data_IF_924292074160
#
_entry.id   IF_924292074160
#
_cell.length_a   1.000
_cell.length_b   1.000
_cell.length_c   1.000
_cell.angle_alpha   90.00
_cell.angle_beta   90.00
_cell.angle_gamma   90.00
#
_symmetry.space_group_name_H-M   'P 1'
#
loop_
_entity.id
_entity.type
_entity.pdbx_description
1 polymer ?
#
# COMPACT_ATOMS: atom_id res chain seq x y z
N UNK A 1 12.89 2.88 -11.32
CA UNK A 1 13.27 2.18 -10.20
C UNK A 1 13.92 2.79 -9.27
N UNK A 2 15.08 3.50 -9.70
CA UNK A 2 16.01 4.12 -8.89
C UNK A 2 15.58 5.61 -8.19
N UNK A 3 14.71 6.37 -8.93
CA UNK A 3 14.70 7.67 -8.15
C UNK A 3 13.14 7.44 -7.22
N UNK A 4 11.86 6.22 -8.13
CA UNK A 4 10.93 5.67 -6.77
C UNK A 4 11.15 5.18 -5.49
N UNK A 5 13.23 4.10 -5.41
CA UNK A 5 13.13 4.12 -4.02
C UNK A 5 13.59 5.15 -3.27
N UNK A 6 14.45 6.13 -4.08
CA UNK A 6 14.82 7.15 -3.38
C UNK A 6 13.62 7.81 -3.05
N UNK A 7 12.89 8.44 -3.33
CA UNK A 7 11.31 8.87 -3.15
C UNK A 7 10.90 8.02 -1.90
N UNK A 8 10.59 6.63 -1.80
CA UNK A 8 10.08 5.71 -0.65
C UNK A 8 10.89 5.70 0.19
N UNK A 9 12.23 5.99 0.30
CA UNK A 9 13.33 5.78 1.15
C UNK A 9 13.06 7.13 2.42
N UNK A 10 12.52 8.45 1.29
CA UNK A 10 12.39 9.97 1.75
C UNK A 10 11.03 9.45 2.69
N UNK A 11 10.31 9.54 1.92
CA UNK A 11 8.75 9.10 3.05
C UNK A 11 8.79 8.43 3.67
N UNK A 12 9.19 6.97 3.77
CA UNK A 12 9.65 5.97 5.09
C UNK A 12 10.18 6.80 6.08
N UNK A 13 11.62 8.07 6.12
CA UNK A 13 11.88 8.29 6.99
C UNK A 13 10.92 9.57 7.54
N UNK A 14 10.39 9.71 6.68
CA UNK A 14 8.85 10.80 7.31
C UNK A 14 7.80 10.02 8.11
N UNK A 15 7.60 9.00 7.36
CA UNK A 15 6.38 8.15 8.50
C UNK A 15 6.94 7.32 9.46
N UNK A 16 8.48 7.16 9.82
CA UNK A 16 8.72 6.56 10.93
C UNK A 16 8.78 7.61 12.06
N UNK A 17 8.49 9.30 11.58
CA UNK A 17 8.40 10.21 12.69
C UNK A 17 6.61 10.67 13.19
N UNK A 18 6.17 9.60 12.34
CA UNK A 18 4.55 10.08 12.54
C UNK A 18 4.23 9.10 13.36
N UNK A 19 2.76 9.81 14.21
CA UNK A 19 2.34 9.56 15.42
C UNK A 19 1.05 8.28 14.50
N UNK A 20 0.80 7.77 15.49
CA UNK A 20 -0.62 6.73 15.21
C UNK A 20 -1.79 7.19 14.51
N UNK A 21 -2.20 8.63 15.61
CA UNK A 21 -2.91 9.47 15.18
C UNK A 21 -3.08 9.89 13.54
N UNK A 22 -1.64 10.55 13.42
CA UNK A 22 -1.74 10.67 11.78
C UNK A 22 -1.62 9.83 11.18
N UNK A 23 -1.34 8.58 10.99
CA UNK A 23 -1.03 7.01 10.56
C UNK A 23 -2.86 7.16 10.06
N UNK A 24 -3.62 7.19 11.83
CA UNK A 24 -5.23 6.34 11.58
C UNK A 24 -5.78 7.37 10.99
N UNK A 25 -5.81 8.80 10.58
CA UNK A 25 -6.32 10.07 9.97
C UNK A 25 -6.34 9.69 9.22
N UNK A 26 -5.00 9.55 8.41
CA UNK A 26 -4.61 9.20 6.65
C UNK A 26 -5.06 7.75 6.70
N UNK A 27 -5.45 6.83 6.89
CA UNK A 27 -6.06 5.30 6.65
C UNK A 27 -7.49 5.73 6.54
N UNK A 28 -8.22 6.66 7.62
CA UNK A 28 -9.50 6.96 7.68
C UNK A 28 -9.75 7.43 6.37
N UNK A 29 -9.10 8.37 5.56
CA UNK A 29 -9.10 9.55 4.64
C UNK A 29 -9.18 8.93 3.78
N UNK A 30 -7.77 8.27 3.31
CA UNK A 30 -8.31 7.19 1.70
C UNK A 30 -9.40 6.27 2.08
N UNK A 31 -9.55 5.58 3.17
CA UNK A 31 -11.30 4.89 2.90
C UNK A 31 -12.28 5.86 2.32
N UNK A 32 -12.23 7.04 3.10
CA UNK A 32 -13.49 7.62 2.75
C UNK A 32 -13.08 8.50 1.02
N UNK A 33 -12.04 8.70 0.56
CA UNK A 33 -11.40 9.39 -0.40
C UNK A 33 -12.10 8.05 -1.79
N UNK A 34 -11.21 6.48 -1.05
CA UNK A 34 -12.05 5.22 -1.80
C UNK A 34 -13.52 5.23 -2.56
N UNK A 35 -14.40 5.88 -1.49
CA UNK A 35 -15.72 5.76 -1.54
C UNK A 35 -16.24 6.79 -2.30
N UNK A 36 -15.26 7.76 -1.88
CA UNK A 36 -16.17 9.42 -2.65
C UNK A 36 -15.75 9.39 -4.03
N UNK A 37 -14.82 8.73 -4.29
CA UNK A 37 -14.27 8.39 -6.10
C UNK A 37 -14.08 7.11 -6.61
N UNK A 38 -15.35 6.11 -6.01
CA UNK A 38 -16.07 5.11 -6.56
C UNK A 38 -16.27 4.59 -7.92
N UNK A 39 -16.70 5.80 -8.75
CA UNK A 39 -17.18 5.93 -10.38
C UNK A 39 -15.64 5.81 -10.82
N UNK A 40 -14.62 6.92 -10.42
CA UNK A 40 -13.82 7.13 -11.16
C UNK A 40 -12.69 5.83 -10.91
N UNK A 41 -12.49 4.85 -10.17
CA UNK A 41 -11.94 3.80 -9.85
C UNK A 41 -12.56 2.63 -11.00
N UNK A 42 -14.47 2.55 -11.31
CA UNK A 42 -15.24 2.19 -11.80
C UNK A 42 -14.81 1.92 -13.07
N UNK A 43 -14.67 3.32 -13.66
CA UNK A 43 -14.37 3.71 -15.18
C UNK A 43 -12.67 3.18 -15.66
N UNK A 44 -12.08 3.00 -14.46
CA UNK A 44 -10.21 2.56 -14.51
C UNK A 44 -10.65 1.28 -15.02
N UNK A 45 -11.41 0.60 -13.91
CA UNK A 45 -11.56 -0.81 -13.89
C UNK A 45 -12.21 -1.69 -14.85
N UNK A 46 -13.22 -0.89 -15.85
CA UNK A 46 -13.72 -1.09 -17.05
C UNK A 46 -13.24 -1.45 -18.12
N UNK A 47 -11.95 -0.51 -18.26
CA UNK A 47 -10.86 -0.47 -19.52
C UNK A 47 -9.94 -1.89 -19.12
N UNK A 48 -9.68 -2.15 -17.99
CA UNK A 48 -9.13 -3.54 -17.23
C UNK A 48 -9.87 -4.49 -17.56
N UNK A 49 -11.26 -4.50 -17.45
CA UNK A 49 -11.90 -5.76 -17.67
C UNK A 49 -12.60 -5.99 -19.42
N UNK A 50 -12.57 -4.75 -20.17
CA UNK A 50 -12.24 -5.07 -21.37
C UNK A 50 -11.56 -5.54 -21.80
N UNK A 51 -10.28 -5.11 -21.37
CA UNK A 51 -8.99 -6.01 -22.58
C UNK A 51 -8.75 -7.19 -22.26
N UNK A 52 -9.15 -7.59 -20.93
CA UNK A 52 -9.38 -9.37 -20.43
C UNK A 52 -10.26 -9.85 -21.15
N UNK A 53 -11.39 -9.45 -21.31
CA UNK A 53 -12.41 -9.92 -22.27
C UNK A 53 -11.84 -10.21 -24.03
N UNK A 54 -10.83 -8.78 -23.77
CA UNK A 54 -10.10 -9.31 -25.60
C UNK A 54 -9.54 -10.31 -25.46
N UNK A 55 -8.60 -10.34 -24.82
CA UNK A 55 -7.58 -10.77 -24.45
C UNK A 55 -7.98 -12.68 -24.64
N UNK A 56 -9.68 -13.27 -23.97
CA UNK A 56 -9.92 -14.10 -23.78
C UNK A 56 -9.86 -14.63 -22.38
N UNK A 57 -9.19 -13.91 -21.50
CA UNK A 57 -9.31 -14.43 -20.19
C UNK A 57 -10.47 -15.32 -19.36
N UNK A 58 -10.02 -16.23 -18.75
CA UNK A 58 -10.80 -17.23 -17.98
C UNK A 58 -12.00 -16.19 -16.94
N UNK A 59 -12.95 -16.38 -16.81
CA UNK A 59 -14.57 -15.63 -16.10
C UNK A 59 -14.14 -15.84 -15.30
N UNK A 60 -13.71 -16.66 -14.40
CA UNK A 60 -13.04 -16.76 -12.65
C UNK A 60 -11.67 -15.23 -12.64
N UNK A 61 -10.78 -15.49 -13.51
CA UNK A 61 -9.61 -14.19 -13.51
C UNK A 61 -10.32 -12.88 -13.32
N UNK A 62 -11.55 -12.68 -14.61
CA UNK A 62 -12.52 -11.58 -14.97
C UNK A 62 -13.08 -11.34 -13.56
N UNK A 63 -13.64 -12.04 -12.86
CA UNK A 63 -14.17 -11.90 -11.30
C UNK A 63 -13.33 -11.09 -10.16
N UNK A 64 -12.31 -11.79 -10.23
CA UNK A 64 -11.31 -11.53 -9.54
C UNK A 64 -10.91 -10.07 -9.46
N UNK A 65 -11.09 -9.64 -10.95
CA UNK A 65 -10.32 -8.67 -11.71
C UNK A 65 -11.82 -7.13 -11.53
N UNK A 66 -12.57 -7.36 -11.37
CA UNK A 66 -13.76 -6.39 -11.16
C UNK A 66 -14.11 -6.23 -10.39
N UNK A 67 -14.12 -5.05 -9.84
CA UNK A 67 -14.31 -4.26 -8.83
C UNK A 67 -15.89 -3.46 -9.12
N UNK A 68 -16.76 -4.27 -8.22
CA UNK A 68 -18.18 -3.90 -7.86
C UNK A 68 -17.96 -2.68 -6.69
N UNK A 69 -19.02 -2.21 -6.54
CA UNK A 69 -19.40 -1.34 -5.13
C UNK A 69 -19.28 -1.80 -4.15
N UNK A 70 -19.26 -3.21 -4.05
CA UNK A 70 -19.23 -3.97 -2.48
C UNK A 70 -17.53 -4.27 -2.48
N UNK A 71 -17.07 -4.71 -3.59
CA UNK A 71 -15.81 -4.67 -3.74
C UNK A 71 -15.48 -3.16 -3.29
N UNK A 72 -15.46 -2.02 -3.18
CA UNK A 72 -14.54 -0.83 -3.22
C UNK A 72 -15.17 -0.82 -1.67
N UNK A 73 -16.33 -0.63 -1.55
CA UNK A 73 -17.09 -0.91 0.36
C UNK A 73 -15.92 -1.69 1.16
N UNK A 74 -15.61 -3.24 0.41
CA UNK A 74 -14.81 -4.00 1.09
C UNK A 74 -13.44 -3.52 1.01
N UNK A 75 -12.82 -2.49 0.00
CA UNK A 75 -12.00 -2.23 0.01
C UNK A 75 -11.38 -1.11 1.71
N UNK A 76 -12.66 0.09 1.98
CA UNK A 76 -12.29 0.92 3.03
C UNK A 76 -12.76 0.11 3.73
N UNK A 77 -13.48 -0.43 3.93
CA UNK A 77 -13.83 -1.20 5.37
C UNK A 77 -12.88 -1.89 5.99
N UNK A 78 -12.04 -2.67 4.98
CA UNK A 78 -10.37 -3.37 5.72
C UNK A 78 -9.73 -2.24 6.21
N UNK A 79 -9.42 -0.81 5.41
CA UNK A 79 -8.98 0.46 5.60
C UNK A 79 -9.29 0.67 7.37
N UNK A 80 -10.72 0.37 7.28
CA UNK A 80 -11.10 1.10 8.70
C UNK A 80 -11.31 -0.33 10.01
N UNK A 81 -10.88 -1.07 9.50
CA UNK A 81 -10.65 -2.23 10.53
C UNK A 81 -9.00 -2.03 10.82
N UNK A 82 -8.14 -1.67 9.79
CA UNK A 82 -6.95 -1.89 10.28
C UNK A 82 -6.63 -0.58 10.94
N UNK A 83 -7.21 0.56 11.15
CA UNK A 83 -7.27 1.84 12.21
C UNK A 83 -7.65 0.90 13.36
N UNK A 84 -8.69 0.12 13.21
CA UNK A 84 -8.77 -0.24 14.88
C UNK A 84 -7.81 -1.27 15.52
N UNK A 85 -6.72 -1.42 14.58
CA UNK A 85 -5.20 -2.52 15.19
C UNK A 85 -4.98 -1.53 15.96
N UNK A 86 -4.03 -2.61 17.37
CA UNK A 86 -3.21 -1.64 17.76
C UNK A 86 -1.81 -1.39 17.36
N UNK A 87 -1.26 -0.22 17.84
CA UNK A 87 0.00 0.44 16.86
C UNK A 87 0.89 -0.55 16.93
N UNK A 88 1.69 -1.18 16.09
CA UNK A 88 2.80 -2.22 15.84
C UNK A 88 4.01 -1.76 16.37
N UNK A 89 4.30 -0.02 16.38
CA UNK A 89 5.73 0.60 16.44
C UNK A 89 5.55 1.42 17.68
N UNK A 90 6.90 0.62 18.49
CA UNK A 90 7.08 1.30 19.39
C UNK A 90 7.50 0.28 21.26
N UNK A 91 6.23 -0.88 20.70
CA UNK A 91 6.30 -2.53 21.15
C UNK A 91 6.90 -2.98 21.93
N UNK A 92 7.32 -2.90 23.03
CA UNK A 92 8.36 -3.71 23.74
C UNK A 92 8.04 -5.13 24.32
N UNK A 93 8.52 -6.17 23.05
CA UNK A 93 7.95 -7.25 23.23
C UNK A 93 9.31 -8.16 24.44
N UNK A 94 10.04 -7.60 25.00
CA UNK A 94 11.16 -8.11 26.20
C UNK A 94 11.84 -7.27 27.01
N UNK A 95 12.05 -7.03 28.18
CA UNK A 95 13.43 -6.37 28.94
C UNK A 95 14.11 -7.30 30.12
N UNK A 96 15.49 -7.01 29.77
CA UNK A 96 15.97 -7.90 30.45
C UNK A 96 17.06 -7.01 31.34
N UNK A 97 17.37 -7.30 32.49
CA UNK A 97 18.58 -6.23 33.14
C UNK A 97 19.54 -7.64 33.17
N UNK A 98 20.67 -6.87 32.95
CA UNK A 98 21.94 -7.54 33.04
C UNK A 98 22.77 -7.57 34.59
N UNK A 99 23.94 -8.79 34.31
CA UNK A 99 24.13 -8.43 35.52
C UNK A 99 25.22 -7.01 36.07
N UNK A 100 25.27 -6.09 34.85
CA UNK A 100 25.97 -5.30 35.40
C UNK A 100 24.64 -3.69 35.39
N UNK A 101 23.55 -4.00 35.62
CA UNK A 101 22.54 -3.27 36.03
C UNK A 101 22.00 -2.52 34.70
N UNK A 102 22.37 -2.82 33.21
CA UNK A 102 21.92 -2.64 32.43
C UNK A 102 20.65 -3.00 31.65
N UNK A 103 19.91 -2.62 31.29
CA UNK A 103 18.21 -2.52 30.99
C UNK A 103 18.35 -3.09 29.15
N UNK A 104 18.06 -3.89 28.93
CA UNK A 104 17.92 -4.24 26.81
C UNK A 104 17.03 -4.94 26.94
N UNK A 105 15.79 -4.21 26.19
CA UNK A 105 14.81 -4.26 25.52
C UNK A 105 14.94 -4.67 24.01
N UNK A 106 13.97 -5.17 23.93
CA UNK A 106 13.21 -5.57 22.11
C UNK A 106 12.62 -4.25 21.79
N UNK A 107 12.21 -3.59 20.82
CA UNK A 107 11.56 -2.60 20.29
C UNK A 107 10.70 -2.54 18.81
N UNK A 108 9.84 -3.14 18.68
CA UNK A 108 9.49 -3.00 17.35
C UNK A 108 9.53 -1.27 16.80
N UNK A 109 10.00 -1.72 15.48
CA UNK A 109 10.05 -0.25 14.61
C UNK A 109 10.00 -0.52 12.73
N UNK A 110 9.59 0.23 12.23
CA UNK A 110 9.28 0.41 10.97
C UNK A 110 10.38 -0.23 10.34
N UNK A 111 10.17 -1.62 9.08
CA UNK A 111 11.33 -1.72 8.47
C UNK A 111 11.84 -0.56 7.51
N UNK A 112 11.26 0.89 7.17
CA UNK A 112 11.38 1.19 6.34
C UNK A 112 10.55 1.48 4.50
N UNK A 113 11.35 0.74 4.01
CA UNK A 113 10.57 0.30 2.28
C UNK A 113 10.00 -1.22 2.31
N UNK A 114 8.98 -1.32 1.88
CA UNK A 114 8.30 -2.37 1.30
C UNK A 114 8.05 -2.42 -0.24
N UNK A 115 8.37 -3.71 -0.65
CA UNK A 115 8.03 -4.04 -2.19
C UNK A 115 7.21 -5.05 -1.73
N UNK A 116 6.14 -4.77 -2.65
CA UNK A 116 4.59 -6.18 -2.64
C UNK A 116 4.20 -6.06 -3.97
N UNK A 117 4.83 -7.66 -4.79
CA UNK A 117 4.64 -8.32 -5.93
C UNK A 117 3.64 -9.02 -6.11
N UNK A 118 2.05 -8.38 -6.70
CA UNK A 118 0.63 -9.14 -6.76
C UNK A 118 0.28 -9.46 -7.59
N UNK A 119 -0.43 -10.90 -8.02
CA UNK A 119 -1.19 -10.79 -8.96
C UNK A 119 -2.50 -9.62 -9.25
N UNK A 120 -3.30 -9.66 -10.29
CA UNK A 120 -4.10 -9.15 -10.89
C UNK A 120 -5.99 -9.06 -10.04
N UNK A 121 -5.19 -8.85 -8.67
CA UNK A 121 -6.33 -8.38 -7.81
C UNK A 121 -6.25 -7.08 -7.30
N UNK A 122 -7.57 -6.10 -7.57
CA UNK A 122 -6.77 -4.45 -7.31
C UNK A 122 -6.89 -4.23 -5.92
N UNK A 123 -7.90 -4.79 -4.71
CA UNK A 123 -8.38 -4.66 -3.84
C UNK A 123 -7.02 -4.63 -3.30
N UNK A 124 -6.02 -5.62 -3.53
CA UNK A 124 -4.37 -5.92 -2.76
C UNK A 124 -3.85 -4.55 -2.90
N UNK A 125 -4.35 -3.59 -3.17
CA UNK A 125 -3.28 -2.40 -3.61
C UNK A 125 -3.72 -1.66 -2.44
N UNK A 126 -5.20 -1.27 -1.80
CA UNK A 126 -5.25 -0.60 -0.58
C UNK A 126 -5.23 -1.39 0.28
N UNK A 127 -5.29 -2.56 0.35
CA UNK A 127 -4.59 -3.63 1.76
C UNK A 127 -3.14 -3.69 1.94
N UNK A 128 -2.50 -3.66 1.02
CA UNK A 128 -1.10 -3.65 1.28
C UNK A 128 -0.64 -2.19 1.40
N UNK A 129 -1.45 -1.23 0.64
CA UNK A 129 -1.02 0.35 1.67
C UNK A 129 -1.81 0.22 2.81
N UNK A 130 -2.44 -0.20 3.13
CA UNK A 130 -3.33 0.11 4.98
C UNK A 130 -2.29 -0.86 5.83
N UNK A 131 -1.83 -1.66 5.59
CA UNK A 131 -0.85 -2.53 6.50
C UNK A 131 0.46 -2.06 6.35
N UNK A 132 1.27 -1.34 5.46
CA UNK A 132 2.22 -0.66 5.31
C UNK A 132 2.06 0.73 6.05
N UNK A 133 1.15 1.56 5.96
CA UNK A 133 1.58 2.40 6.37
C UNK A 133 0.99 2.65 8.33
N UNK A 134 0.28 1.47 8.38
CA UNK A 134 0.16 1.47 9.72
C UNK A 134 1.20 1.21 10.57
N UNK A 135 1.77 0.38 9.87
CA UNK A 135 3.34 -0.33 10.25
C UNK A 135 4.35 0.85 10.01
N UNK A 136 4.12 1.93 9.24
CA UNK A 136 5.39 3.06 9.53
C UNK A 136 6.17 3.07 8.11
N UNK A 137 5.46 2.24 7.46
CA UNK A 137 6.36 1.76 6.34
C UNK A 137 5.98 2.76 4.88
N UNK A 138 6.69 3.00 4.20
CA UNK A 138 6.59 3.05 2.37
C UNK A 138 6.19 2.07 1.83
N UNK A 139 5.71 2.15 0.82
CA UNK A 139 5.41 0.89 -0.46
C UNK A 139 5.62 1.10 -1.34
N UNK A 140 6.00 -0.10 -1.78
CA UNK A 140 6.36 0.14 -3.62
C UNK A 140 5.24 -1.36 -4.27
N UNK A 141 4.52 -0.91 -5.03
CA UNK A 141 3.78 -1.87 -5.47
C UNK A 141 4.21 -2.07 -6.76
N UNK A 142 3.66 -3.60 -7.08
CA UNK A 142 3.69 -4.02 -8.34
C UNK A 142 2.91 -5.26 -8.80
N UNK A 143 1.36 -4.49 -9.26
CA UNK A 143 0.59 -5.76 -9.54
C UNK A 143 0.63 -6.15 -10.96
N UNK A 144 -0.16 -7.20 -10.79
CA UNK A 144 -0.69 -7.85 -12.59
C UNK A 144 -0.85 -6.63 -13.68
N UNK A 145 -0.23 -6.67 -14.64
CA UNK A 145 -0.64 -6.04 -16.22
C UNK A 145 -1.75 -5.85 -16.25
N UNK A 146 -2.93 -6.98 -15.97
CA UNK A 146 -4.12 -6.60 -16.45
C UNK A 146 -4.95 -6.18 -15.44
N UNK A 147 -4.66 -5.22 -14.59
CA UNK A 147 -4.95 -4.62 -13.40
C UNK A 147 -4.36 -3.41 -13.32
N UNK A 148 -3.85 -2.86 -14.15
CA UNK A 148 -3.00 -1.48 -14.56
C UNK A 148 -3.67 -0.43 -14.50
N UNK A 149 -4.81 -0.17 -15.18
CA UNK A 149 -5.69 1.13 -14.78
C UNK A 149 -6.55 1.01 -13.52
N UNK A 150 -6.61 -0.20 -12.88
CA UNK A 150 -7.31 -0.12 -11.86
C UNK A 150 -6.62 0.33 -10.31
N UNK A 151 -5.53 -0.15 -10.58
CA UNK A 151 -4.56 0.03 -9.73
C UNK A 151 -4.22 1.40 -9.69
N UNK A 152 -3.72 1.82 -10.95
CA UNK A 152 -3.39 3.61 -11.20
C UNK A 152 -4.27 4.36 -10.39
N UNK A 153 -5.74 4.31 -10.52
CA UNK A 153 -6.65 4.97 -9.87
C UNK A 153 -6.87 4.73 -8.72
N UNK A 154 -6.66 3.45 -8.23
CA UNK A 154 -6.68 3.55 -6.61
C UNK A 154 -5.29 4.01 -5.67
N UNK A 155 -4.29 3.94 -6.88
CA UNK A 155 -3.28 4.63 -5.79
C UNK A 155 -3.48 6.01 -6.15
N UNK A 156 -3.77 6.59 -7.21
CA UNK A 156 -4.11 7.88 -7.23
C UNK A 156 -5.32 8.83 -6.56
N UNK A 157 -5.92 8.05 -6.43
CA UNK A 157 -7.25 8.72 -5.16
C UNK A 157 -6.14 8.56 -3.37
N UNK A 158 -5.97 7.33 -3.40
CA UNK A 158 -5.45 7.48 -1.78
C UNK A 158 -4.14 8.17 -1.54
N UNK A 159 -2.96 8.71 -3.11
CA UNK A 159 -2.17 9.97 -2.44
C UNK A 159 -2.73 11.29 -2.87
N UNK A 160 -3.86 11.28 -3.63
CA UNK A 160 -4.26 12.48 -3.11
C UNK A 160 -4.96 12.90 -1.64
N UNK A 161 -5.23 11.71 -1.35
CA UNK A 161 -5.79 11.81 0.09
C UNK A 161 -4.93 11.92 1.23
N UNK A 162 -3.64 11.40 1.28
CA UNK A 162 -2.48 11.37 1.71
C UNK A 162 -1.93 13.17 1.91
N UNK A 163 -1.94 13.55 0.29
CA UNK A 163 -1.49 14.81 0.18
C UNK A 163 -2.35 16.25 1.53
N UNK A 164 -3.79 15.67 1.75
CA UNK A 164 -4.25 16.19 2.05
C UNK A 164 -4.57 16.02 3.79
N UNK A 165 -3.63 15.39 3.91
CA UNK A 165 -3.53 14.62 5.62
C UNK A 165 -2.25 15.24 5.91
N UNK A 166 -1.38 15.74 4.98
CA UNK A 166 -0.27 16.58 5.38
C UNK A 166 1.04 15.36 5.33
N UNK A 167 0.63 13.74 4.92
CA UNK A 167 1.57 12.84 4.83
C UNK A 167 2.51 12.49 3.46
N UNK A 168 3.02 12.44 3.06
CA UNK A 168 4.11 12.07 2.21
C UNK A 168 3.32 11.29 0.86
N UNK A 169 3.08 11.97 -0.19
CA UNK A 169 2.48 11.23 -1.15
C UNK A 169 2.85 9.91 -1.96
N UNK A 170 4.47 10.17 -1.36
CA UNK A 170 5.36 8.77 -1.74
C UNK A 170 5.44 7.77 -1.09
N UNK A 171 4.83 7.88 0.06
CA UNK A 171 4.65 6.72 0.73
C UNK A 171 3.84 5.63 0.47
N UNK A 172 3.01 5.65 -0.83
CA UNK A 172 2.74 4.56 -1.43
C UNK A 172 2.87 4.77 -3.66
N UNK A 173 3.70 4.34 -4.01
CA UNK A 173 4.29 3.84 -5.21
C UNK A 173 3.85 2.92 -5.80
N UNK A 174 3.33 2.78 -7.28
CA UNK A 174 3.24 1.99 -8.13
C UNK A 174 3.93 2.06 -9.05
N UNK A 175 4.32 0.60 -9.45
CA UNK A 175 5.17 0.44 -10.84
C UNK A 175 4.49 0.56 -11.86
N UNK A 176 4.08 0.92 -12.96
CA UNK A 176 3.02 1.09 -14.07
C UNK A 176 3.77 0.39 -15.15
N UNK A 177 5.13 0.55 -15.29
CA UNK A 177 6.00 -0.07 -16.74
C UNK A 177 5.40 -1.87 -16.21
N UNK A 178 4.89 -2.18 -17.36
CA UNK A 178 4.50 -4.08 -17.22
C UNK A 178 5.60 -4.83 -17.42
N UNK A 179 7.03 -4.45 -17.98
CA UNK A 179 8.30 -5.33 -18.20
C UNK A 179 8.15 -5.98 -17.26
N UNK A 180 8.57 -7.17 -17.50
CA UNK A 180 8.79 -8.45 -16.43
C UNK A 180 9.97 -8.10 -15.36
N UNK A 181 11.22 -7.76 -17.01
CA UNK A 181 12.93 -7.34 -16.03
C UNK A 181 12.43 -6.05 -14.98
N UNK A 182 11.54 -5.48 -15.01
CA UNK A 182 11.54 -4.40 -13.46
C UNK A 182 11.19 -5.51 -12.30
N UNK A 183 10.33 -6.67 -12.12
CA UNK A 183 10.77 -7.64 -11.06
C UNK A 183 11.79 -7.70 -10.37
N UNK A 184 12.17 -8.41 -11.64
CA UNK A 184 13.58 -8.67 -11.12
C UNK A 184 14.71 -7.88 -10.59
N UNK A 185 14.82 -6.50 -11.00
CA UNK A 185 15.32 -5.16 -10.79
C UNK A 185 15.23 -4.50 -9.53
N UNK A 186 13.50 -4.96 -9.06
CA UNK A 186 13.05 -4.91 -8.12
C UNK A 186 13.68 -5.89 -6.78
N UNK A 187 13.86 -6.54 -6.91
CA UNK A 187 14.14 -7.78 -6.30
C UNK A 187 15.46 -7.95 -5.79
N UNK A 188 16.57 -7.20 -6.59
CA UNK A 188 18.16 -7.10 -6.96
C UNK A 188 17.83 -5.43 -6.14
N UNK A 189 17.52 -4.90 -6.27
CA UNK A 189 17.23 -3.26 -5.53
C UNK A 189 18.08 -3.40 -4.37
N UNK A 190 18.71 -2.35 -3.95
CA UNK A 190 19.42 -2.23 -2.63
C UNK A 190 18.59 -1.27 -1.93
N UNK A 191 17.12 -1.09 -2.34
CA UNK A 191 16.44 -0.02 -1.35
C UNK A 191 15.86 -1.14 0.04
N UNK A 192 16.18 -2.44 0.16
CA UNK A 192 15.82 -2.87 0.99
C UNK A 192 16.63 -3.00 1.85
N UNK A 193 18.38 -2.33 1.68
CA UNK A 193 19.43 -2.47 2.70
C UNK A 193 18.88 -1.03 3.29
#
# INVERSE_FOLDING_TARGET
LTVMGQRAKTAAAQLAKTGITERNNALKAAADALLAKRDTIQAANAKDIEAAKKNQMKPAMIDRLTLTDARIEGMAEGLYQIVQLDDPIGEITSMKQRPNGLMIGKKKVPLGVIAIIYESRPNVTADAFGLTLKSGNAVILRGGSDAIHSNTAIVSVITESLKECGINPDAIQLVTDTDRALVTELMLSLIHI
#
